data_IF_192702626482
#
_entry.id   IF_192702626482
#
_cell.length_a   1.000
_cell.length_b   1.000
_cell.length_c   1.000
_cell.angle_alpha   90.00
_cell.angle_beta   90.00
_cell.angle_gamma   90.00
#
_symmetry.space_group_name_H-M   'P 1'
#
loop_
_entity.id
_entity.type
_entity.pdbx_description
1 polymer ?
#
# COMPACT_ATOMS: atom_id res chain seq x y z
N UNK A 1 -20.80 2.79 16.57
CA UNK A 1 -20.16 4.06 16.35
C UNK A 1 -20.01 4.37 15.17
N UNK A 2 -20.78 5.10 14.80
CA UNK A 2 -20.16 6.74 13.46
C UNK A 2 -19.60 6.87 13.59
N UNK A 3 -18.27 7.58 13.41
CA UNK A 3 -16.94 8.46 13.21
C UNK A 3 -17.49 9.31 12.02
N UNK A 4 -17.22 10.82 12.15
CA UNK A 4 -17.40 11.96 11.38
C UNK A 4 -15.68 11.75 11.10
N UNK A 5 -15.98 11.62 9.22
CA UNK A 5 -14.21 11.86 9.33
C UNK A 5 -13.99 13.62 9.51
N UNK A 6 -14.47 14.55 9.07
CA UNK A 6 -14.43 16.20 9.27
C UNK A 6 -15.27 16.36 10.27
N UNK A 7 -14.12 16.84 11.28
CA UNK A 7 -14.25 17.39 12.63
C UNK A 7 -14.85 18.94 12.60
N UNK A 8 -14.35 19.86 11.80
CA UNK A 8 -14.74 20.81 11.95
C UNK A 8 -14.46 21.76 10.14
N UNK A 9 -15.39 22.55 9.91
CA UNK A 9 -15.18 23.25 8.71
C UNK A 9 -15.60 24.60 8.75
N UNK A 10 -14.25 25.47 8.80
CA UNK A 10 -14.33 27.17 8.32
C UNK A 10 -13.81 27.63 7.56
N UNK A 11 -14.22 29.00 7.74
CA UNK A 11 -14.12 29.84 6.13
C UNK A 11 -13.00 30.35 6.80
N UNK A 12 -11.95 30.27 5.86
CA UNK A 12 -11.21 30.84 5.86
C UNK A 12 -11.16 32.56 5.62
N UNK A 13 -10.87 33.88 6.06
CA UNK A 13 -11.59 34.83 5.35
C UNK A 13 -10.52 35.53 5.39
N UNK A 14 -9.44 35.43 5.40
CA UNK A 14 -8.26 35.68 5.07
C UNK A 14 -7.76 35.68 3.49
N UNK A 15 -8.18 34.55 3.36
CA UNK A 15 -7.71 33.75 1.53
C UNK A 15 -8.57 33.68 0.92
N UNK A 16 -9.95 33.48 1.59
CA UNK A 16 -10.93 33.43 0.81
C UNK A 16 -11.46 31.25 0.54
N UNK A 17 -10.52 31.10 1.54
CA UNK A 17 -10.78 29.75 1.06
C UNK A 17 -11.50 28.66 2.24
N UNK A 18 -11.25 27.48 2.14
CA UNK A 18 -12.44 26.42 3.45
C UNK A 18 -10.95 25.79 4.05
N UNK A 19 -11.15 26.30 5.43
CA UNK A 19 -9.92 25.46 6.08
C UNK A 19 -10.92 23.70 6.86
N UNK A 20 -10.38 22.92 6.43
CA UNK A 20 -11.16 21.46 6.72
C UNK A 20 -10.36 20.93 8.09
N UNK A 21 -10.64 20.74 9.05
CA UNK A 21 -9.88 20.02 10.75
C UNK A 21 -10.61 18.35 10.28
N UNK A 22 -9.76 17.52 10.47
CA UNK A 22 -10.00 16.39 10.21
C UNK A 22 -10.08 15.74 11.44
N UNK A 23 -10.65 14.51 11.77
CA UNK A 23 -11.16 13.72 13.46
C UNK A 23 -9.73 12.85 13.17
N UNK A 24 -9.15 13.76 14.42
CA UNK A 24 -7.62 13.14 15.05
C UNK A 24 -7.68 11.40 15.17
N UNK A 25 -9.51 10.29 15.30
CA UNK A 25 -9.50 9.18 15.00
C UNK A 25 -9.35 8.66 13.90
N UNK A 26 -9.45 9.73 12.91
CA UNK A 26 -8.64 9.22 11.40
C UNK A 26 -7.71 9.25 10.73
N UNK A 27 -6.63 8.42 10.55
CA UNK A 27 -5.64 8.71 10.75
C UNK A 27 -5.38 9.04 9.09
N UNK A 28 -5.81 8.45 7.88
CA UNK A 28 -5.37 8.68 6.78
C UNK A 28 -6.77 8.53 5.48
N UNK A 29 -7.12 9.35 4.50
CA UNK A 29 -7.96 9.50 3.36
C UNK A 29 -6.98 9.39 2.14
N UNK A 30 -8.26 8.61 1.38
CA UNK A 30 -6.95 8.63 0.13
C UNK A 30 -8.16 8.40 -0.71
N UNK A 31 -8.24 9.09 -1.77
CA UNK A 31 -9.28 9.39 -2.64
C UNK A 31 -8.54 8.39 -4.37
N UNK A 32 -9.17 7.48 -3.96
CA UNK A 32 -9.12 6.80 -5.31
C UNK A 32 -10.15 6.55 -6.16
N UNK A 33 -10.16 7.27 -7.26
CA UNK A 33 -11.35 6.92 -8.94
C UNK A 33 -12.56 7.32 -8.05
N UNK A 34 -12.50 8.56 -7.33
CA UNK A 34 -13.68 8.97 -6.32
C UNK A 34 -14.23 8.05 -4.99
N UNK A 35 -13.91 6.86 -4.53
CA UNK A 35 -14.00 6.57 -3.59
C UNK A 35 -13.23 6.98 -2.55
N UNK A 36 -13.74 7.19 -1.29
CA UNK A 36 -12.69 7.24 0.15
C UNK A 36 -12.69 5.95 0.89
N UNK A 37 -11.23 6.03 1.01
CA UNK A 37 -10.65 4.71 2.11
C UNK A 37 -10.64 5.35 3.02
N UNK A 38 -11.09 5.23 4.35
CA UNK A 38 -10.63 5.20 5.81
C UNK A 38 -9.75 4.25 6.51
N UNK A 39 -8.61 4.25 7.04
CA UNK A 39 -8.16 3.52 7.85
C UNK A 39 -8.36 4.45 9.83
N UNK A 40 -8.53 3.07 10.23
CA UNK A 40 -8.63 3.65 11.33
C UNK A 40 -7.20 3.69 12.35
N UNK A 41 -6.39 4.95 12.84
CA UNK A 41 -5.35 4.97 13.92
C UNK A 41 -5.02 4.07 14.47
N UNK A 42 -6.32 3.61 15.25
CA UNK A 42 -6.31 2.28 16.28
C UNK A 42 -5.47 1.04 15.82
N UNK A 43 -5.75 0.52 14.39
CA UNK A 43 -5.04 -0.45 13.85
C UNK A 43 -3.45 -0.15 13.10
N UNK A 44 -3.20 1.01 12.69
CA UNK A 44 -2.01 1.80 12.27
C UNK A 44 -1.13 1.34 14.19
N UNK A 45 -1.53 1.81 14.40
CA UNK A 45 -0.71 1.71 16.14
C UNK A 45 0.45 0.21 16.23
N UNK A 46 -0.59 -0.72 15.74
CA UNK A 46 -0.16 -1.82 16.44
C UNK A 46 0.67 -2.27 15.56
N UNK A 47 1.30 -2.22 14.56
CA UNK A 47 2.26 -2.50 13.59
C UNK A 47 3.49 -1.87 13.69
N UNK A 48 4.35 -2.64 13.89
CA UNK A 48 5.76 -2.14 14.63
C UNK A 48 6.78 -2.16 13.37
N UNK A 49 6.29 -2.97 12.04
CA UNK A 49 6.79 -2.56 10.55
C UNK A 49 6.49 -1.52 9.83
N UNK A 50 7.30 -0.76 9.03
CA UNK A 50 6.21 0.30 8.09
C UNK A 50 5.95 -0.58 7.06
N UNK A 51 6.72 -1.41 6.84
CA UNK A 51 6.02 -2.87 5.32
C UNK A 51 4.72 -3.41 5.46
N UNK A 52 4.42 -3.55 6.71
CA UNK A 52 3.00 -4.49 7.66
C UNK A 52 2.03 -3.27 7.25
N UNK A 53 1.86 -2.09 7.82
CA UNK A 53 1.15 -1.35 7.82
C UNK A 53 1.34 -0.68 6.45
N UNK A 54 2.41 -0.90 5.15
CA UNK A 54 2.09 -0.68 4.09
C UNK A 54 0.93 -1.69 3.13
N UNK A 55 1.37 -2.45 3.44
CA UNK A 55 0.82 -4.01 3.08
C UNK A 55 -0.85 -3.83 3.25
N UNK A 56 -0.97 -3.77 4.76
CA UNK A 56 -1.86 -3.48 5.35
C UNK A 56 -3.17 -2.71 4.37
N UNK A 57 -2.56 -1.43 4.46
CA UNK A 57 -3.66 -0.09 4.07
C UNK A 57 -3.85 -0.70 2.41
N UNK A 58 -2.46 -1.27 1.60
CA UNK A 58 -2.72 -1.73 0.25
C UNK A 58 -3.99 -2.54 0.01
N UNK A 59 -4.42 -3.76 0.68
CA UNK A 59 -5.17 -4.95 1.10
C UNK A 59 -6.08 -4.35 1.61
N UNK A 60 -6.22 -2.91 2.36
CA UNK A 60 -7.91 -2.84 3.24
C UNK A 60 -8.15 -1.93 1.94
N UNK A 61 -7.34 -0.84 1.75
CA UNK A 61 -8.02 -0.07 0.64
C UNK A 61 -8.79 -1.27 -0.58
N UNK A 62 -8.54 -2.60 -0.64
CA UNK A 62 -9.10 -3.05 -1.84
C UNK A 62 -9.95 -3.37 -1.84
N UNK A 63 -10.01 -3.96 -0.15
CA UNK A 63 -11.32 -4.63 0.12
C UNK A 63 -12.38 -3.66 0.72
N UNK A 64 -12.30 -2.17 1.00
CA UNK A 64 -13.02 -1.26 1.15
C UNK A 64 -13.47 -0.88 -0.38
N UNK A 65 -13.20 -0.72 -0.91
CA UNK A 65 -13.42 -0.14 -3.28
C UNK A 65 -14.53 -1.47 -3.63
N UNK A 66 -14.28 -2.54 -2.85
CA UNK A 66 -15.16 -3.68 -3.63
C UNK A 66 -16.22 -3.82 -2.61
N UNK A 67 -16.59 -3.09 -1.53
CA UNK A 67 -17.88 -3.25 -0.91
C UNK A 67 -17.85 -4.69 -0.77
N UNK A 68 -17.67 -5.49 -0.15
CA UNK A 68 -17.65 -6.58 0.19
C UNK A 68 -18.29 -7.05 1.59
N UNK A 69 -19.23 -7.88 1.79
CA UNK A 69 -19.93 -8.49 3.03
C UNK A 69 -18.46 -8.74 4.07
N UNK A 70 -18.72 -9.00 5.31
CA UNK A 70 -17.98 -9.30 6.61
C UNK A 70 -17.70 -10.92 6.32
N UNK A 71 -16.31 -10.94 6.27
CA UNK A 71 -16.31 -12.86 5.92
C UNK A 71 -16.05 -12.71 4.38
N UNK A 72 -16.35 -12.29 3.51
CA UNK A 72 -16.10 -12.69 2.42
C UNK A 72 -14.59 -12.56 2.16
N UNK A 73 -14.31 -13.66 1.46
CA UNK A 73 -12.72 -14.00 0.98
C UNK A 73 -12.42 -13.62 -0.43
N UNK A 74 -11.57 -12.63 -0.67
CA UNK A 74 -10.91 -12.01 -1.90
C UNK A 74 -9.65 -12.87 -2.68
N UNK A 75 -9.46 -12.47 -3.27
CA UNK A 75 -8.24 -12.22 -4.79
C UNK A 75 -7.68 -11.09 -5.00
N UNK A 76 -6.43 -10.81 -4.30
CA UNK A 76 -5.67 -9.56 -4.59
C UNK A 76 -4.49 -10.18 -5.28
N UNK A 77 -4.08 -9.57 -6.46
CA UNK A 77 -2.90 -9.78 -6.85
C UNK A 77 -2.13 -8.69 -7.19
N UNK A 78 -0.35 -8.60 -7.03
CA UNK A 78 0.42 -7.30 -7.30
C UNK A 78 1.46 -7.89 -7.83
N UNK A 79 1.97 -7.26 -8.63
CA UNK A 79 3.61 -7.31 -9.89
C UNK A 79 4.69 -7.15 -8.57
N UNK A 80 5.28 -8.00 -8.27
CA UNK A 80 6.78 -8.28 -7.18
C UNK A 80 7.61 -7.04 -7.35
N UNK A 81 7.33 -6.25 -8.99
CA UNK A 81 8.43 -4.44 -8.70
C UNK A 81 7.30 -3.81 -7.80
N UNK A 82 5.95 -3.60 -8.17
CA UNK A 82 5.36 -3.11 -6.89
C UNK A 82 5.10 -3.20 -5.58
N UNK A 83 5.30 -4.52 -5.21
CA UNK A 83 5.49 -4.64 -3.88
C UNK A 83 6.85 -3.94 -3.28
N UNK A 84 7.87 -4.67 -3.64
CA UNK A 84 8.97 -4.16 -3.36
C UNK A 84 9.34 -2.56 -3.31
N UNK A 85 8.87 -1.90 -4.31
CA UNK A 85 8.83 -0.42 -4.59
C UNK A 85 8.25 -0.06 -3.19
N UNK A 86 6.68 -0.21 -3.26
CA UNK A 86 5.77 0.12 -2.31
C UNK A 86 5.82 -0.19 -0.84
N UNK A 87 6.51 -1.67 -0.96
CA UNK A 87 6.96 -2.02 0.83
C UNK A 87 7.97 -1.59 1.05
N UNK A 88 8.73 -0.73 0.92
CA UNK A 88 10.20 -0.34 0.73
C UNK A 88 10.54 0.89 1.21
N UNK A 89 10.94 1.43 1.93
CA UNK A 89 12.12 2.57 2.71
C UNK A 89 12.80 3.13 1.33
N UNK A 90 12.11 3.90 0.64
CA UNK A 90 12.72 4.39 -0.71
C UNK A 90 13.85 5.94 -0.07
N UNK A 91 15.33 6.05 0.16
CA UNK A 91 16.14 6.89 0.01
C UNK A 91 15.89 7.84 -0.87
N UNK A 92 14.56 8.91 -1.17
CA UNK A 92 14.11 9.21 -2.32
C UNK A 92 15.76 10.48 -3.25
N UNK A 93 16.51 10.72 -2.34
CA UNK A 93 17.64 11.31 -2.45
C UNK A 93 18.49 10.71 -3.84
N UNK A 94 18.72 9.40 -3.56
CA UNK A 94 19.15 8.76 -4.36
C UNK A 94 18.64 8.36 -5.84
N UNK A 95 17.38 8.88 -6.04
CA UNK A 95 16.98 8.55 -7.54
C UNK A 95 16.73 10.03 -8.32
N UNK A 96 16.71 9.92 -9.62
CA UNK A 96 16.01 11.33 -10.38
C UNK A 96 14.68 11.66 -9.97
N UNK A 97 14.45 13.22 -10.15
CA UNK A 97 12.99 13.62 -9.77
C UNK A 97 12.24 13.16 -10.94
N UNK A 98 12.87 12.33 -12.29
CA UNK A 98 11.66 11.42 -13.28
C UNK A 98 11.46 10.20 -12.71
N UNK A 99 11.83 9.16 -11.91
CA UNK A 99 11.99 8.48 -11.45
C UNK A 99 10.77 8.44 -9.84
N UNK A 100 11.16 9.19 -9.18
CA UNK A 100 10.46 9.86 -8.28
C UNK A 100 8.68 10.20 -8.66
N UNK A 101 8.13 11.16 -9.72
CA UNK A 101 7.70 11.40 -10.19
C UNK A 101 7.00 10.06 -10.66
N UNK A 102 7.26 9.26 -11.44
CA UNK A 102 6.74 8.11 -11.98
C UNK A 102 6.49 6.99 -11.04
N UNK A 103 7.07 6.74 -9.50
CA UNK A 103 6.31 6.53 -8.55
C UNK A 103 5.47 7.13 -7.56
N UNK A 104 5.04 8.18 -7.68
CA UNK A 104 4.14 9.13 -7.32
C UNK A 104 2.67 8.55 -8.66
N UNK A 105 3.17 8.64 -9.40
CA UNK A 105 1.99 8.58 -10.40
C UNK A 105 1.15 7.18 -10.82
N UNK A 106 2.29 6.49 -10.26
CA UNK A 106 2.07 4.96 -11.11
C UNK A 106 0.63 4.47 -10.71
N UNK A 107 -0.31 3.81 -11.18
CA UNK A 107 -1.28 3.34 -10.29
C UNK A 107 -0.82 1.70 -10.19
N UNK A 108 -2.10 1.25 -9.20
CA UNK A 108 -1.79 -0.07 -8.28
C UNK A 108 -2.19 -0.63 -9.40
N UNK A 109 -1.45 -1.83 -9.29
CA UNK A 109 -1.92 -2.89 -10.90
C UNK A 109 -1.18 -2.89 -12.10
N UNK A 110 -1.00 -1.60 -12.53
CA UNK A 110 -0.07 -0.98 -13.34
C UNK A 110 1.30 -1.87 -13.54
N UNK A 111 0.99 -3.00 -13.95
CA UNK A 111 2.16 -3.98 -13.84
C UNK A 111 3.87 -3.94 -14.42
N UNK A 112 3.17 -3.28 -16.07
CA UNK A 112 4.31 -2.24 -16.68
C UNK A 112 4.95 -1.37 -16.52
N UNK A 113 4.38 -0.57 -16.00
CA UNK A 113 4.42 0.84 -14.98
C UNK A 113 5.72 0.36 -14.12
N UNK A 114 5.23 -0.12 -13.13
CA UNK A 114 6.32 -0.62 -12.03
C UNK A 114 7.12 -1.62 -12.29
N UNK A 115 7.15 -2.60 -13.49
CA UNK A 115 8.42 -3.27 -13.68
C UNK A 115 9.64 -2.25 -14.55
N UNK A 116 8.63 -1.32 -15.00
CA UNK A 116 10.02 0.22 -16.07
C UNK A 116 10.51 0.30 -15.14
N UNK A 117 9.81 1.36 -13.78
CA UNK A 117 10.10 2.12 -12.66
C UNK A 117 11.66 1.14 -12.05
N UNK A 118 11.30 -0.28 -11.69
CA UNK A 118 11.91 -0.81 -10.76
C UNK A 118 13.01 -1.31 -11.64
N UNK A 119 12.92 -1.78 -12.87
CA UNK A 119 14.01 -1.38 -14.12
C UNK A 119 14.91 -0.25 -14.30
N UNK A 120 15.04 1.10 -14.28
CA UNK A 120 15.20 1.95 -14.71
C UNK A 120 16.11 2.48 -13.13
N UNK A 121 15.61 2.12 -12.23
CA UNK A 121 16.44 1.85 -10.77
C UNK A 121 17.75 1.18 -10.63
N UNK A 122 17.78 0.33 -11.28
CA UNK A 122 18.91 -0.90 -11.64
C UNK A 122 19.52 -1.84 -10.09
N UNK A 123 21.00 -0.92 -9.92
CA UNK A 123 21.43 -1.50 -8.61
C UNK A 123 20.65 -1.09 -7.60
N UNK A 124 19.97 0.24 -7.38
CA UNK A 124 19.31 0.77 -6.29
C UNK A 124 18.05 0.43 -5.96
N UNK A 125 17.13 -1.05 -6.69
CA UNK A 125 16.51 -0.73 -6.64
C UNK A 125 16.31 -1.91 -5.80
N UNK A 126 15.13 -1.71 -4.85
CA UNK A 126 15.29 -2.32 -3.56
C UNK A 126 15.24 -3.89 -3.51
N UNK A 127 15.79 -4.89 -2.37
CA UNK A 127 15.87 -6.39 -2.55
C UNK A 127 15.74 -7.18 -3.86
N UNK A 128 16.67 -6.72 -4.59
CA UNK A 128 16.78 -7.40 -5.97
C UNK A 128 16.82 -8.90 -5.62
N UNK A 129 17.23 -9.68 -4.85
CA UNK A 129 17.15 -11.29 -4.40
C UNK A 129 15.66 -11.51 -4.04
N UNK A 130 14.95 -12.08 -4.13
CA UNK A 130 13.28 -12.38 -4.06
C UNK A 130 13.49 -13.08 -2.87
N UNK A 131 14.31 -13.95 -2.34
CA UNK A 131 14.59 -14.46 -0.81
C UNK A 131 14.69 -13.72 0.14
N UNK A 132 15.49 -12.38 -0.10
CA UNK A 132 15.72 -11.17 0.84
C UNK A 132 14.07 -10.51 1.03
N UNK A 133 13.61 -10.56 -0.06
CA UNK A 133 12.54 -9.85 -0.04
C UNK A 133 11.30 -10.42 1.09
N UNK A 134 11.29 -11.58 0.47
CA UNK A 134 9.99 -12.07 0.85
C UNK A 134 10.35 -13.07 2.45
N UNK A 135 11.77 -13.27 3.32
CA UNK A 135 12.18 -13.45 4.48
C UNK A 135 11.67 -11.97 5.68
N UNK A 136 12.41 -11.08 4.73
CA UNK A 136 12.60 -9.49 5.57
C UNK A 136 11.70 -8.79 5.87
N UNK A 137 10.94 -8.90 4.47
CA UNK A 137 9.62 -7.77 4.39
C UNK A 137 8.43 -8.43 4.07
N UNK A 138 7.96 -9.71 3.05
CA UNK A 138 6.72 -9.86 2.92
C UNK A 138 6.04 -10.90 4.26
N UNK A 139 7.19 -11.61 4.20
CA UNK A 139 6.85 -12.48 5.44
C UNK A 139 6.39 -12.07 6.98
N UNK A 140 7.13 -11.11 7.27
CA UNK A 140 7.66 -9.94 8.66
C UNK A 140 6.00 -9.15 8.39
N UNK A 141 5.50 -9.15 7.32
CA UNK A 141 4.39 -8.18 7.47
C UNK A 141 2.80 -8.76 7.55
N UNK A 142 3.20 -9.92 6.74
CA UNK A 142 1.75 -10.88 6.60
C UNK A 142 2.07 -11.90 8.36
N UNK A 143 2.77 -11.72 8.96
CA UNK A 143 2.28 -12.65 10.15
C UNK A 143 2.19 -11.01 10.95
N UNK A 144 2.28 -10.00 11.03
CA UNK A 144 1.91 -8.90 11.63
C UNK A 144 0.64 -8.51 11.41
N UNK A 145 0.13 -8.87 10.36
CA UNK A 145 -1.06 -8.18 9.98
C UNK A 145 -2.10 -9.33 10.70
N UNK A 146 -1.68 -10.60 10.26
CA UNK A 146 -2.36 -11.79 10.81
C UNK A 146 -2.46 -11.62 12.29
N UNK A 147 -1.42 -11.51 13.13
CA UNK A 147 -1.78 -11.32 14.99
C UNK A 147 -2.27 -9.89 15.23
N UNK A 148 -2.03 -8.94 14.24
CA UNK A 148 -2.18 -7.04 14.95
C UNK A 148 -3.62 -6.51 14.68
N UNK A 149 -4.50 -7.67 13.26
CA UNK A 149 -5.58 -6.47 12.52
C UNK A 149 -6.75 -7.50 12.91
N UNK A 150 -7.85 -6.87 11.95
CA UNK A 150 -9.11 -7.74 11.64
C UNK A 150 -9.28 -8.99 10.33
N UNK A 151 -8.18 -8.31 9.56
CA UNK A 151 -8.24 -9.62 8.41
C UNK A 151 -6.98 -10.64 8.66
N UNK A 152 -7.24 -11.54 8.17
CA UNK A 152 -6.25 -12.44 7.71
C UNK A 152 -5.97 -13.10 6.36
N UNK A 153 -4.70 -13.03 6.06
CA UNK A 153 -3.88 -12.60 4.75
C UNK A 153 -3.20 -14.24 4.64
N UNK A 154 -3.41 -14.60 3.39
CA UNK A 154 -2.04 -15.45 2.73
C UNK A 154 -1.69 -15.01 1.24
N UNK A 155 -0.47 -15.73 1.31
CA UNK A 155 0.19 -15.23 -0.01
C UNK A 155 0.80 -16.60 -0.79
N UNK A 156 0.84 -16.66 -1.88
CA UNK A 156 1.35 -17.31 -3.18
C UNK A 156 2.05 -16.90 -4.13
N UNK A 157 3.01 -17.69 -4.20
CA UNK A 157 4.00 -16.79 -5.47
C UNK A 157 3.10 -17.35 -6.94
N UNK A 158 3.34 -16.60 -7.70
CA UNK A 158 2.87 -16.62 -9.18
C UNK A 158 4.00 -16.64 -9.95
N UNK A 159 4.33 -17.72 -10.54
CA UNK A 159 5.92 -17.59 -11.34
C UNK A 159 5.26 -18.00 -12.54
N UNK A 160 5.85 -17.17 -13.71
CA UNK A 160 5.93 -17.05 -15.43
C UNK A 160 7.18 -17.25 -15.95
N UNK A 161 6.96 -17.93 -17.09
CA UNK A 161 8.03 -17.70 -18.35
C UNK A 161 9.42 -18.74 -17.77
N UNK A 162 9.70 -18.71 -18.75
CA UNK A 162 11.25 -19.87 -18.89
C UNK A 162 11.73 -19.49 -17.72
N UNK A 163 12.53 -20.93 -17.19
CA UNK A 163 13.01 -20.50 -15.89
C UNK A 163 12.38 -20.17 -14.31
N UNK A 164 10.85 -19.78 -14.45
CA UNK A 164 10.07 -19.89 -13.01
C UNK A 164 10.35 -18.70 -12.40
N UNK A 165 10.74 -17.75 -12.95
CA UNK A 165 10.96 -16.14 -11.87
C UNK A 165 9.52 -15.88 -11.50
N UNK A 166 9.44 -15.48 -9.96
CA UNK A 166 7.93 -15.02 -9.38
C UNK A 166 8.54 -13.45 -10.05
N UNK A 167 7.03 -13.48 -10.73
CA UNK A 167 6.66 -12.11 -11.15
C UNK A 167 5.44 -11.55 -10.43
N UNK A 168 4.44 -12.21 -9.54
CA UNK A 168 3.42 -11.62 -8.67
C UNK A 168 3.46 -12.53 -7.69
N UNK A 169 2.81 -11.75 -7.18
CA UNK A 169 2.28 -12.22 -5.93
C UNK A 169 0.75 -11.71 -5.48
N UNK A 170 0.06 -13.35 -5.16
CA UNK A 170 -1.66 -13.32 -4.87
C UNK A 170 -1.69 -13.19 -3.97
N UNK A 171 -2.41 -12.65 -2.93
CA UNK A 171 -3.12 -12.91 -1.50
C UNK A 171 -4.76 -13.30 -1.47
N UNK A 172 -4.79 -13.81 -0.41
CA UNK A 172 -6.26 -14.60 -0.46
C UNK A 172 -6.21 -14.41 1.37
#
# INVERSE_FOLDING_TARGET
KVINIVKEIERNTENGGIDITYNPEVSYFRMNNGGVVTLLKSIERDFSHISSKKLYEMIYSEIMLRTLPKGAEIEITYSLAELKLKLSVLDVSEFSSSIIDRIGNARTGDDATWESIYTDMGDKAPYQRWKNFETRVLAVAVEEINSCSDIRIRYENLAYGKGKAITKIRFN
#
